data_IF_628907651846
#
_entry.id   IF_628907651846
#
_cell.length_a   1.000
_cell.length_b   1.000
_cell.length_c   1.000
_cell.angle_alpha   90.00
_cell.angle_beta   90.00
_cell.angle_gamma   90.00
#
_symmetry.space_group_name_H-M   'P 1'
#
loop_
_entity.id
_entity.type
_entity.pdbx_description
1 polymer ?
#
# COMPACT_ATOMS: atom_id res chain seq x y z
N UNK A 1 -4.90 4.98 -10.26
CA UNK A 1 -3.98 5.76 -9.16
C UNK A 1 -2.81 4.14 -8.91
N UNK A 2 -1.75 4.54 -8.55
CA UNK A 2 -1.17 3.18 -7.95
C UNK A 2 -0.10 2.94 -6.35
N UNK A 3 -1.29 2.07 -5.84
CA UNK A 3 -0.13 1.71 -4.85
C UNK A 3 0.72 0.92 -4.29
N UNK A 4 2.02 0.80 -3.84
CA UNK A 4 2.65 0.32 -3.49
C UNK A 4 3.12 0.15 -2.40
N UNK A 5 3.32 -1.02 -2.27
CA UNK A 5 3.50 -1.75 -0.25
C UNK A 5 4.33 -0.77 -0.37
N UNK A 6 5.95 -0.49 -0.50
CA UNK A 6 6.71 0.52 0.56
C UNK A 6 5.76 1.88 0.82
N UNK A 7 4.99 2.10 0.84
CA UNK A 7 4.38 3.08 0.75
C UNK A 7 3.64 3.07 2.39
N UNK A 8 3.41 1.95 3.02
CA UNK A 8 2.63 1.53 4.56
C UNK A 8 3.50 0.41 4.79
N UNK A 9 5.17 0.22 4.65
CA UNK A 9 5.56 -0.77 5.00
C UNK A 9 6.84 -0.02 6.13
N UNK A 10 6.47 -0.57 7.15
CA UNK A 10 7.24 0.30 8.65
C UNK A 10 8.63 -0.13 8.63
N UNK A 11 9.07 -1.08 8.00
CA UNK A 11 10.40 -1.30 7.68
C UNK A 11 11.13 -0.14 7.00
N UNK A 12 10.25 0.14 5.84
CA UNK A 12 11.17 1.67 5.25
C UNK A 12 11.14 2.93 6.07
N UNK A 13 11.94 3.72 5.47
CA UNK A 13 12.15 4.97 5.49
C UNK A 13 11.09 5.65 4.65
N UNK A 14 11.29 7.07 4.91
CA UNK A 14 10.56 8.51 4.17
C UNK A 14 11.03 8.04 2.66
N UNK A 15 12.46 7.68 2.84
CA UNK A 15 13.15 8.27 1.96
C UNK A 15 13.42 6.54 0.77
N UNK A 16 13.20 5.35 1.53
CA UNK A 16 12.78 4.11 1.06
C UNK A 16 11.19 4.23 0.05
N UNK A 17 10.33 5.05 0.60
CA UNK A 17 9.08 5.21 -0.01
C UNK A 17 7.90 5.14 0.79
N UNK A 18 8.33 4.82 2.39
CA UNK A 18 6.91 4.83 3.11
C UNK A 18 6.43 6.22 3.31
N UNK A 19 4.79 6.80 3.25
CA UNK A 19 4.17 7.44 3.07
C UNK A 19 3.16 8.16 4.09
N UNK A 20 3.30 6.74 4.85
CA UNK A 20 2.11 7.44 6.48
C UNK A 20 3.50 7.11 7.45
N UNK A 21 2.58 7.72 9.00
CA UNK A 21 3.56 7.51 9.94
C UNK A 21 3.39 6.38 10.47
N UNK A 22 5.20 6.26 11.35
CA UNK A 22 5.44 4.92 11.88
C UNK A 22 4.32 4.31 12.80
N UNK A 23 3.36 4.83 13.41
CA UNK A 23 2.51 4.14 13.55
C UNK A 23 1.10 3.71 13.44
N UNK A 24 0.91 4.11 11.98
CA UNK A 24 -0.18 3.41 11.11
C UNK A 24 1.01 2.65 10.31
N UNK A 25 2.24 2.36 9.99
CA UNK A 25 2.48 2.08 9.47
C UNK A 25 2.50 0.34 9.72
N UNK A 26 2.30 -0.48 8.78
CA UNK A 26 1.68 -2.07 8.84
C UNK A 26 3.55 -3.00 8.54
N UNK A 27 3.68 -4.06 9.25
CA UNK A 27 4.99 -4.31 9.41
C UNK A 27 4.92 -5.70 7.79
N UNK A 28 5.83 -5.95 7.04
CA UNK A 28 5.91 -6.73 5.52
C UNK A 28 4.51 -6.70 4.97
N UNK A 29 3.92 -5.65 4.43
CA UNK A 29 2.80 -5.28 3.96
C UNK A 29 2.29 -5.86 2.41
N UNK A 30 1.38 -7.44 2.83
CA UNK A 30 1.40 -8.00 1.78
C UNK A 30 0.15 -7.15 0.94
N UNK A 31 0.15 -7.54 -0.60
CA UNK A 31 -0.73 -7.24 -1.83
C UNK A 31 -2.48 -7.44 -1.54
N UNK A 32 -2.70 -8.98 -0.89
CA UNK A 32 -3.30 -9.57 -0.52
C UNK A 32 -4.34 -8.73 0.35
N UNK A 33 -3.67 -8.06 1.83
CA UNK A 33 -3.85 -7.06 2.66
C UNK A 33 -4.89 -5.89 2.03
N UNK A 34 -3.79 -5.39 1.82
CA UNK A 34 -4.09 -4.37 0.66
C UNK A 34 -5.58 -4.09 -0.34
N UNK A 35 -5.67 -5.47 -0.72
CA UNK A 35 -6.63 -5.50 -1.54
C UNK A 35 -8.18 -5.57 -0.96
N UNK A 36 -7.79 -6.84 0.33
CA UNK A 36 -8.97 -6.61 1.35
C UNK A 36 -9.56 -5.42 1.86
N UNK A 37 -8.72 -4.78 1.99
CA UNK A 37 -8.82 -3.32 2.32
C UNK A 37 -9.44 -2.45 1.48
N UNK A 38 -8.94 -2.53 0.28
CA UNK A 38 -9.68 -1.92 -0.01
C UNK A 38 -11.14 -1.77 -0.36
N UNK A 39 -11.33 -3.24 -0.57
CA UNK A 39 -12.81 -4.02 -0.95
C UNK A 39 -13.48 -3.64 -0.07
N UNK A 40 -13.23 -3.23 1.32
CA UNK A 40 -14.04 -3.11 2.65
C UNK A 40 -14.49 -1.71 2.31
N UNK A 41 -13.26 -1.29 2.07
CA UNK A 41 -14.34 0.28 1.04
C UNK A 41 -14.47 0.74 0.23
N UNK A 42 -15.24 -0.47 -0.31
CA UNK A 42 -16.07 0.02 -1.48
C UNK A 42 -15.15 -0.19 -3.03
N UNK A 43 -14.17 0.02 -3.11
CA UNK A 43 -12.86 0.06 -3.99
C UNK A 43 -12.65 -1.12 -4.70
N UNK A 44 -12.34 -1.21 -5.88
CA UNK A 44 -12.03 -2.49 -6.99
C UNK A 44 -10.10 -1.97 -6.60
N UNK A 45 -9.35 -2.93 -6.46
CA UNK A 45 -7.80 -2.89 -7.02
C UNK A 45 -7.85 -4.11 -7.51
N UNK A 46 -6.96 -3.98 -8.55
CA UNK A 46 -6.00 -4.92 -9.69
C UNK A 46 -4.85 -4.95 -8.93
N UNK A 47 -4.24 -6.54 -8.64
CA UNK A 47 -3.35 -6.48 -8.16
C UNK A 47 -2.01 -6.86 -9.47
N UNK A 48 -1.37 -6.01 -9.97
CA UNK A 48 -0.25 -6.55 -10.44
C UNK A 48 1.45 -6.75 -9.94
N UNK A 49 1.35 -8.46 -10.21
CA UNK A 49 2.49 -9.38 -9.35
C UNK A 49 3.83 -8.68 -9.50
N UNK A 50 4.22 -8.33 -11.13
CA UNK A 50 5.08 -8.43 -11.81
C UNK A 50 6.29 -7.21 -11.92
N UNK A 51 5.32 -5.91 -11.24
CA UNK A 51 5.92 -4.62 -11.07
C UNK A 51 7.16 -4.89 -9.97
N UNK A 52 7.86 -3.94 -10.02
CA UNK A 52 8.88 -3.33 -9.35
C UNK A 52 8.78 -2.23 -8.56
N UNK A 53 9.46 -1.79 -7.63
CA UNK A 53 9.38 0.03 -7.12
C UNK A 53 10.33 0.59 -7.82
N UNK A 54 10.75 1.71 -8.00
CA UNK A 54 12.11 1.49 -8.93
C UNK A 54 13.10 2.22 -7.77
N UNK A 55 12.71 2.44 -6.42
CA UNK A 55 13.76 2.87 -5.49
C UNK A 55 14.12 1.39 -4.84
N UNK A 56 13.48 0.32 -5.24
CA UNK A 56 14.04 -1.48 -4.61
C UNK A 56 14.08 -2.08 -6.05
N UNK A 57 14.54 -1.65 -7.58
CA UNK A 57 13.99 -2.24 -8.79
C UNK A 57 14.68 -3.78 -8.52
N UNK A 58 15.96 -4.27 -7.71
CA UNK A 58 15.89 -5.71 -7.13
C UNK A 58 14.82 -6.71 -6.83
N UNK A 59 13.56 -6.01 -6.28
CA UNK A 59 12.69 -6.93 -5.73
C UNK A 59 11.10 -7.06 -6.22
N UNK A 60 10.82 -7.91 -6.13
CA UNK A 60 9.79 -7.98 -7.32
C UNK A 60 8.82 -7.86 -5.88
N UNK A 61 8.36 -6.69 -5.96
CA UNK A 61 6.73 -6.64 -4.52
C UNK A 61 5.51 -6.24 -5.47
N UNK A 62 5.68 -6.31 -6.77
CA UNK A 62 4.42 -5.89 -7.06
C UNK A 62 3.51 -4.60 -6.67
N UNK A 63 2.85 -4.46 -7.65
CA UNK A 63 1.76 -3.08 -7.22
C UNK A 63 -0.26 -3.06 -7.02
N UNK A 64 -0.72 -2.19 -6.55
CA UNK A 64 -2.53 -2.55 -7.00
C UNK A 64 -2.58 -1.19 -7.93
N UNK A 65 -3.25 -1.13 -8.71
CA UNK A 65 -3.99 -0.24 -9.68
C UNK A 65 -5.01 -0.14 -9.14
N UNK A 66 -5.96 0.90 -8.86
CA UNK A 66 -7.30 1.04 -8.72
C UNK A 66 -7.70 2.30 -9.67
N UNK A 67 -8.94 2.17 -9.84
CA UNK A 67 -9.55 3.99 -10.13
C UNK A 67 -10.05 4.72 -8.74
N UNK A 68 -9.05 5.83 -8.72
CA UNK A 68 -9.99 6.79 -7.33
C UNK A 68 -9.29 8.08 -7.63
N UNK A 69 -9.80 9.11 -7.44
CA UNK A 69 -9.68 10.49 -8.15
C UNK A 69 -9.76 11.47 -6.17
N UNK A 70 -9.55 10.77 -5.23
CA UNK A 70 -9.41 11.15 -3.95
C UNK A 70 -8.09 11.65 -3.65
N UNK A 71 -8.19 12.40 -2.30
CA UNK A 71 -6.39 12.18 -1.44
C UNK A 71 -6.04 10.72 -1.39
N UNK A 72 -4.41 10.45 -1.71
CA UNK A 72 -3.94 9.13 -1.88
C UNK A 72 -3.36 8.75 -0.35
N UNK A 73 -2.80 10.00 0.40
CA UNK A 73 -2.82 9.89 1.60
C UNK A 73 -3.56 9.47 2.05
N UNK A 74 -4.84 10.27 1.84
CA UNK A 74 -6.23 9.96 3.42
C UNK A 74 -6.71 8.08 3.20
N UNK A 75 -6.45 7.63 1.91
CA UNK A 75 -6.73 6.52 1.07
C UNK A 75 -6.16 5.57 2.28
N UNK A 76 -4.19 5.69 2.05
CA UNK A 76 -3.19 5.01 2.66
C UNK A 76 -3.35 4.90 4.22
N UNK A 77 -4.05 6.46 4.53
CA UNK A 77 -4.06 5.80 6.20
C UNK A 77 -5.19 4.89 6.77
N UNK A 78 -6.46 5.25 5.89
CA UNK A 78 -7.72 4.04 6.10
C UNK A 78 -7.14 2.78 6.02
N UNK A 79 -6.42 2.46 4.79
CA UNK A 79 -5.97 0.48 4.43
C UNK A 79 -5.48 0.37 5.70
N UNK A 80 -4.42 1.48 5.88
CA UNK A 80 -3.59 1.25 7.21
C UNK A 80 -4.35 1.01 8.50
N UNK A 81 -5.62 1.17 8.85
CA UNK A 81 -6.32 1.15 10.00
C UNK A 81 -7.30 0.19 9.53
N UNK A 82 -7.57 -0.04 8.27
CA UNK A 82 -8.50 -1.62 8.26
C UNK A 82 -7.62 -2.64 8.32
N UNK A 83 -5.82 -2.39 8.11
CA UNK A 83 -5.43 -3.67 8.34
C UNK A 83 -5.09 -4.08 9.68
N UNK A 84 -4.77 -2.96 10.90
CA UNK A 84 -4.58 -3.00 11.91
C UNK A 84 -5.89 -3.72 12.50
N UNK A 85 -6.88 -3.27 12.72
CA UNK A 85 -7.72 -3.84 13.46
C UNK A 85 -8.65 -5.30 12.87
N UNK A 86 -8.12 -5.90 12.16
CA UNK A 86 -7.68 -7.40 11.95
C UNK A 86 -6.80 -8.03 12.82
#
# INVERSE_FOLDING_TARGET
MIIWPAYIDKNKTRKEGRRVPKNLAIENPNLKDIEKALKKLGLEGKIIRDKRYPRQHWEVCGCIELDYKGNKLKLLKEICKIIKNY
#
